data_IF_710616383745
#
_entry.id   IF_710616383745
#
_cell.length_a   1.000
_cell.length_b   1.000
_cell.length_c   1.000
_cell.angle_alpha   90.00
_cell.angle_beta   90.00
_cell.angle_gamma   90.00
#
_symmetry.space_group_name_H-M   'P 1'
#
loop_
_entity.id
_entity.type
_entity.pdbx_description
1 polymer ?
#
# COMPACT_ATOMS: atom_id res chain seq x y z
N UNK A 1 4.27 0.84 0.58
CA UNK A 1 5.33 0.01 0.81
C UNK A 1 4.14 -0.66 1.54
N UNK A 2 4.21 -2.00 1.69
CA UNK A 2 3.08 -2.69 2.39
C UNK A 2 3.50 -2.54 4.08
N UNK A 3 2.20 -2.50 4.55
CA UNK A 3 2.51 -2.02 6.54
C UNK A 3 3.50 -2.83 7.27
N UNK A 4 3.60 -3.60 7.10
CA UNK A 4 3.88 -5.16 7.71
C UNK A 4 4.73 -4.99 8.54
N UNK A 5 5.64 -4.02 8.77
CA UNK A 5 6.83 -3.74 9.96
C UNK A 5 5.63 -2.94 11.25
N UNK A 6 4.37 -2.62 10.92
CA UNK A 6 3.69 -2.45 12.11
C UNK A 6 2.88 -3.08 12.70
N UNK A 7 2.61 -4.27 12.27
CA UNK A 7 1.89 -5.79 12.57
C UNK A 7 2.48 -6.73 13.09
N UNK A 8 1.74 -6.96 14.32
CA UNK A 8 2.44 -7.62 15.40
C UNK A 8 2.07 -8.75 14.72
N UNK A 9 2.87 -9.84 15.24
CA UNK A 9 3.40 -11.49 15.00
C UNK A 9 1.67 -11.95 15.20
N UNK A 10 0.98 -12.74 14.00
CA UNK A 10 -0.29 -13.19 14.45
C UNK A 10 -1.40 -12.25 14.50
N UNK A 11 -0.83 -10.77 14.07
CA UNK A 11 -2.27 -9.99 13.56
C UNK A 11 -2.17 -9.79 12.49
N UNK A 12 -3.67 -9.81 11.58
CA UNK A 12 -3.95 -9.73 10.29
C UNK A 12 -4.82 -8.11 9.53
N UNK A 13 -4.79 -7.44 10.96
CA UNK A 13 -5.85 -6.48 10.87
C UNK A 13 -5.09 -4.86 11.48
N UNK A 14 -5.32 -3.77 10.70
CA UNK A 14 -4.32 -2.53 11.28
C UNK A 14 -5.92 -1.54 11.17
N UNK A 15 -5.78 -0.72 11.82
CA UNK A 15 -6.47 0.47 11.37
C UNK A 15 -5.24 1.40 11.06
N UNK A 16 -6.17 2.04 9.63
CA UNK A 16 -5.29 3.17 8.89
C UNK A 16 -5.73 4.86 9.01
N UNK A 17 -6.89 4.74 9.55
CA UNK A 17 -7.67 6.03 9.42
C UNK A 17 -8.73 5.76 11.27
N UNK A 18 -8.94 6.76 11.68
CA UNK A 18 -10.13 6.81 12.83
C UNK A 18 -10.34 8.40 12.76
N UNK A 19 -11.42 8.39 12.19
CA UNK A 19 -12.09 9.60 12.71
C UNK A 19 -13.75 9.78 13.07
N UNK A 20 -14.04 10.55 13.30
CA UNK A 20 -15.57 10.48 13.88
C UNK A 20 -16.78 10.11 12.92
N UNK A 21 -16.77 10.37 11.42
CA UNK A 21 -17.52 10.16 10.18
C UNK A 21 -16.93 8.99 9.31
N UNK A 22 -15.45 8.41 9.90
CA UNK A 22 -15.26 7.74 8.47
C UNK A 22 -13.94 6.40 9.74
N UNK A 23 -14.07 5.37 9.36
CA UNK A 23 -12.94 4.34 10.11
C UNK A 23 -11.77 3.71 8.83
N UNK A 24 -10.73 3.60 9.17
CA UNK A 24 -10.30 2.45 8.00
C UNK A 24 -9.50 1.44 8.47
N UNK A 25 -10.00 0.28 8.00
CA UNK A 25 -9.16 -1.26 8.04
C UNK A 25 -7.91 -1.42 6.81
N UNK A 26 -6.93 -1.79 7.19
CA UNK A 26 -6.44 -2.98 5.99
C UNK A 26 -6.78 -4.13 6.59
N UNK A 27 -6.83 -5.23 6.57
CA UNK A 27 -6.71 -6.90 6.45
C UNK A 27 -5.63 -7.41 5.54
N UNK A 28 -4.77 -7.79 6.14
CA UNK A 28 -3.96 -8.29 4.92
C UNK A 28 -3.82 -9.84 5.40
N UNK A 29 -3.71 -10.78 4.01
CA UNK A 29 -2.95 -12.01 3.83
C UNK A 29 -1.54 -11.75 3.48
N UNK A 30 -1.08 -12.09 4.83
CA UNK A 30 0.80 -11.95 4.37
C UNK A 30 1.47 -12.49 3.37
N UNK A 31 0.93 -14.37 3.20
CA UNK A 31 1.58 -15.18 2.70
C UNK A 31 1.23 -14.53 1.27
N UNK A 32 0.23 -14.49 0.53
CA UNK A 32 0.09 -14.29 -0.73
C UNK A 32 -0.56 -13.27 -0.85
N UNK A 33 0.31 -12.22 -0.14
CA UNK A 33 0.65 -10.13 -0.67
C UNK A 33 -0.64 -9.50 -0.66
N UNK A 34 -1.88 -10.03 0.04
CA UNK A 34 -3.44 -9.98 -0.21
C UNK A 34 -3.27 -8.99 0.94
N UNK A 35 -3.93 -7.35 0.24
CA UNK A 35 -4.83 -6.66 1.67
C UNK A 35 -6.58 -6.48 1.17
N UNK A 36 -6.94 -6.20 2.11
CA UNK A 36 -8.40 -5.93 1.69
C UNK A 36 -8.24 -4.39 2.17
N UNK A 37 -8.90 -3.82 1.69
CA UNK A 37 -9.21 -2.08 2.82
C UNK A 37 -10.51 -1.74 2.45
N UNK A 38 -10.72 -1.90 4.43
CA UNK A 38 -12.27 -1.59 4.51
C UNK A 38 -12.10 -0.06 4.88
N UNK A 39 -13.32 0.24 4.68
CA UNK A 39 -13.64 2.22 4.31
C UNK A 39 -15.04 1.97 5.49
N UNK A 40 -15.32 2.02 6.44
CA UNK A 40 -17.01 2.61 7.17
C UNK A 40 -16.79 4.09 6.86
N UNK A 41 -17.77 4.52 6.73
CA UNK A 41 -18.52 5.94 6.33
C UNK A 41 -19.66 5.73 7.24
N UNK A 42 -19.88 6.87 7.62
CA UNK A 42 -20.73 7.65 8.88
C UNK A 42 -22.05 8.09 7.70
N UNK A 43 -23.04 7.76 7.11
CA UNK A 43 -24.00 8.45 6.04
C UNK A 43 -25.15 8.92 6.76
N UNK A 44 -25.56 10.19 7.35
CA UNK A 44 -26.74 10.41 7.93
C UNK A 44 -27.28 9.45 9.16
N UNK A 45 -26.19 9.12 9.73
CA UNK A 45 -25.96 8.31 11.22
C UNK A 45 -25.99 6.58 11.25
N UNK A 46 -26.23 6.52 10.02
CA UNK A 46 -26.03 5.23 9.85
C UNK A 46 -24.68 4.69 8.96
N UNK A 47 -23.89 3.53 9.36
CA UNK A 47 -22.53 3.29 9.11
C UNK A 47 -22.44 2.52 7.29
N UNK A 48 -22.02 2.71 6.76
CA UNK A 48 -21.27 2.87 5.76
C UNK A 48 -20.68 1.60 5.20
N UNK A 49 -20.14 0.48 4.70
CA UNK A 49 -18.97 -0.62 4.46
C UNK A 49 -18.97 -0.65 2.64
N UNK A 50 -17.70 0.04 2.49
CA UNK A 50 -17.39 -0.66 1.51
C UNK A 50 -15.65 -1.27 1.72
N UNK A 51 -15.29 -2.13 0.94
CA UNK A 51 -14.50 -2.87 0.78
C UNK A 51 -13.57 -3.61 -0.57
N UNK A 52 -12.07 -2.85 -0.57
CA UNK A 52 -11.57 -2.65 -1.65
C UNK A 52 -10.45 -3.89 -1.84
N UNK A 53 -10.16 -5.02 -2.57
CA UNK A 53 -8.78 -5.76 -2.81
C UNK A 53 -8.37 -5.27 -3.52
N UNK A 54 -6.26 -5.54 -2.99
CA UNK A 54 -5.64 -5.29 -3.46
C UNK A 54 -4.25 -6.30 -3.60
N UNK A 55 -3.16 -6.62 -4.72
CA UNK A 55 -2.31 -7.43 -3.97
C UNK A 55 -1.24 -6.10 -3.67
N UNK A 56 -0.26 -6.30 -2.72
CA UNK A 56 0.68 -5.54 -2.65
C UNK A 56 1.82 -6.42 -2.86
N UNK A 57 2.95 -5.07 -3.02
CA UNK A 57 3.87 -5.84 -3.96
C UNK A 57 5.27 -5.06 -2.68
N UNK A 58 6.85 -5.72 -2.47
CA UNK A 58 7.74 -4.93 -2.07
C UNK A 58 8.24 -4.33 -3.35
N UNK A 59 8.92 -2.63 -2.92
CA UNK A 59 9.74 -1.69 -3.66
C UNK A 59 10.58 -3.34 -4.79
N UNK A 60 11.50 -3.85 -4.61
CA UNK A 60 12.40 -4.39 -5.02
C UNK A 60 11.63 -5.41 -5.74
N UNK A 61 10.37 -6.16 -5.10
CA UNK A 61 9.79 -7.45 -6.33
C UNK A 61 9.30 -6.59 -7.37
N UNK A 62 8.22 -5.22 -7.05
CA UNK A 62 7.48 -4.64 -8.38
C UNK A 62 9.38 -4.26 -9.39
N UNK A 63 10.23 -3.55 -8.99
CA UNK A 63 11.58 -3.71 -9.74
C UNK A 63 12.02 -4.67 -11.08
N UNK A 64 11.79 -6.15 -9.68
CA UNK A 64 12.13 -7.35 -10.65
C UNK A 64 11.20 -7.95 -11.56
N UNK A 65 9.83 -7.53 -10.97
CA UNK A 65 8.61 -7.33 -12.39
C UNK A 65 8.93 -6.18 -13.60
N UNK A 66 9.38 -5.20 -13.16
CA UNK A 66 9.54 -4.27 -14.22
C UNK A 66 10.51 -4.59 -15.42
N UNK A 67 11.96 -5.02 -14.40
CA UNK A 67 12.78 -5.87 -15.22
C UNK A 67 12.03 -7.07 -16.83
N UNK A 68 11.36 -7.73 -16.28
CA UNK A 68 10.79 -9.08 -16.79
C UNK A 68 9.93 -8.99 -17.92
N UNK A 69 9.24 -7.10 -17.29
CA UNK A 69 8.33 -6.49 -18.77
C UNK A 69 8.98 -5.18 -19.24
N UNK A 70 10.37 -6.04 -19.50
CA UNK A 70 11.59 -5.10 -20.39
C UNK A 70 12.30 -3.69 -19.98
N UNK A 71 11.88 -3.12 -18.42
CA UNK A 71 12.01 -1.56 -18.14
C UNK A 71 13.16 -2.05 -17.11
N UNK A 72 13.63 -0.60 -16.46
CA UNK A 72 14.35 -0.81 -15.63
C UNK A 72 14.44 0.50 -14.45
N UNK A 73 14.16 0.46 -13.31
CA UNK A 73 13.96 1.31 -12.45
C UNK A 73 15.20 2.96 -12.86
N UNK A 74 14.07 4.11 -13.19
CA UNK A 74 14.99 5.13 -13.32
C UNK A 74 15.43 5.88 -11.92
N UNK A 75 14.02 6.39 -11.77
CA UNK A 75 13.92 7.23 -10.03
C UNK A 75 12.75 6.78 -9.15
N UNK A 76 13.02 6.92 -7.77
CA UNK A 76 12.07 6.54 -7.14
C UNK A 76 12.45 7.30 -5.90
N UNK A 77 10.98 8.25 -5.16
CA UNK A 77 10.74 8.80 -4.14
C UNK A 77 9.53 8.57 -2.86
N UNK A 78 9.62 9.10 -1.96
CA UNK A 78 8.22 9.05 -1.43
C UNK A 78 7.00 9.54 -1.49
N UNK A 79 6.87 10.32 -2.66
CA UNK A 79 6.18 11.39 -2.45
C UNK A 79 6.09 11.96 -4.22
N UNK A 80 5.26 12.52 -4.79
CA UNK A 80 5.40 13.23 -5.60
C UNK A 80 6.41 15.01 -6.03
N UNK A 81 6.57 15.13 -4.67
CA UNK A 81 7.35 16.10 -4.81
C UNK A 81 8.91 15.86 -4.71
N UNK A 82 9.29 14.58 -4.53
CA UNK A 82 10.18 13.76 -4.95
C UNK A 82 11.56 13.77 -3.78
N UNK A 83 10.32 13.97 -2.70
CA UNK A 83 11.15 13.51 -1.37
C UNK A 83 12.19 12.25 -1.32
N UNK A 84 13.29 11.72 -0.40
CA UNK A 84 13.82 10.98 -0.94
C UNK A 84 13.30 9.91 -0.37
N UNK A 85 13.59 8.66 -1.03
CA UNK A 85 12.64 7.18 -0.16
C UNK A 85 13.84 6.60 0.68
N UNK A 86 12.91 6.46 1.89
CA UNK A 86 14.21 5.82 3.19
C UNK A 86 13.16 4.34 3.47
N UNK A 87 13.67 4.10 4.62
CA UNK A 87 13.10 3.08 5.32
C UNK A 87 11.80 3.72 5.95
N UNK A 88 11.85 4.61 6.50
CA UNK A 88 10.27 5.32 6.87
C UNK A 88 9.48 5.82 6.09
N UNK A 89 9.47 5.24 4.68
CA UNK A 89 8.57 5.63 3.63
C UNK A 89 7.47 4.49 3.35
N UNK A 90 5.86 5.34 3.58
CA UNK A 90 5.05 5.02 3.64
C UNK A 90 4.49 4.66 2.25
N UNK A 91 5.03 5.21 0.99
CA UNK A 91 4.36 5.61 -0.02
C UNK A 91 5.93 5.62 -0.88
N UNK A 92 5.50 5.28 -2.39
CA UNK A 92 6.76 5.58 -3.61
C UNK A 92 6.16 6.17 -4.50
N UNK A 93 6.79 7.08 -5.06
CA UNK A 93 6.49 7.05 -6.80
C UNK A 93 7.58 6.67 -7.34
N UNK A 94 7.52 5.82 -8.42
CA UNK A 94 8.71 5.02 -9.36
C UNK A 94 8.52 5.25 -10.51
N UNK A 95 9.53 5.55 -11.29
CA UNK A 95 9.43 5.55 -12.62
C UNK A 95 10.58 4.66 -13.36
N UNK A 96 9.88 3.56 -14.35
CA UNK A 96 10.81 3.04 -15.18
C UNK A 96 10.83 3.22 -16.42
N UNK A 97 11.84 3.11 -17.39
CA UNK A 97 11.79 3.01 -18.50
C UNK A 97 12.22 2.22 -19.54
N UNK A 98 11.63 2.11 -20.41
CA UNK A 98 11.42 0.63 -21.03
C UNK A 98 13.20 0.56 -21.85
N UNK A 99 13.73 -0.36 -21.59
CA UNK A 99 15.18 -1.11 -22.32
C UNK A 99 14.99 -1.14 -23.96
N UNK A 100 15.46 0.07 -24.70
CA UNK A 100 15.94 0.11 -26.00
C UNK A 100 17.20 -0.93 -26.25
#
# INVERSE_FOLDING_TARGET
>A
VPDLQRLPPGETVRPFHLGEDHLGFDEYDIANQGLLSHHFSLVDGQWERFSAPFRYVWPAELDLMARLAGMRLRERWAGWKREPFTSDSRKHVSVWEVNR
#
